data_IF_420200019081
#
_entry.id   IF_420200019081
#
_cell.length_a   1.000
_cell.length_b   1.000
_cell.length_c   1.000
_cell.angle_alpha   90.00
_cell.angle_beta   90.00
_cell.angle_gamma   90.00
#
_symmetry.space_group_name_H-M   'P 1'
#
loop_
_entity.id
_entity.type
_entity.pdbx_description
1 polymer ?
#
# COMPACT_ATOMS: atom_id res chain seq x y z
N UNK A 1 1.22 -11.55 -4.05
CA UNK A 1 1.95 -10.04 -4.09
C UNK A 1 2.63 -9.56 -2.84
N UNK A 2 4.27 -9.53 -2.74
CA UNK A 2 4.82 -9.19 -1.75
C UNK A 2 4.88 -7.77 -1.65
N UNK A 3 5.00 -6.99 -0.38
CA UNK A 3 5.43 -6.14 -0.11
C UNK A 3 5.60 -4.87 -0.84
N UNK A 4 6.84 -5.76 -1.42
CA UNK A 4 7.70 -4.39 -2.02
C UNK A 4 7.01 -4.15 -3.62
N UNK A 5 6.09 -5.40 -3.91
CA UNK A 5 5.91 -5.08 -5.44
C UNK A 5 4.69 -3.93 -5.00
N UNK A 6 3.70 -4.16 -4.04
CA UNK A 6 2.48 -3.34 -4.15
C UNK A 6 3.11 -2.10 -3.84
N UNK A 7 4.52 -2.10 -2.63
CA UNK A 7 4.85 -0.40 -3.00
C UNK A 7 5.38 0.59 -3.90
N UNK A 8 5.96 -0.29 -5.13
CA UNK A 8 6.33 -0.33 -6.53
C UNK A 8 5.17 0.48 -7.25
N UNK A 9 3.92 -0.16 -7.36
CA UNK A 9 2.99 0.37 -7.45
C UNK A 9 1.77 1.11 -6.65
N UNK A 10 2.18 1.45 -5.80
CA UNK A 10 1.68 2.53 -5.01
C UNK A 10 2.57 3.84 -5.50
N UNK A 11 3.68 3.54 -5.68
CA UNK A 11 4.48 5.28 -5.98
C UNK A 11 4.19 5.16 -6.91
N UNK A 12 4.13 4.56 -8.49
CA UNK A 12 3.33 4.76 -9.62
C UNK A 12 2.37 5.33 -9.62
N UNK A 13 1.29 5.10 -8.33
CA UNK A 13 -0.11 5.77 -8.59
C UNK A 13 -0.56 7.08 -8.05
N UNK A 14 1.14 7.94 -7.60
CA UNK A 14 1.35 9.04 -6.50
C UNK A 14 1.42 8.89 -5.12
N UNK A 15 1.17 7.34 -4.66
CA UNK A 15 1.19 7.60 -3.18
C UNK A 15 2.62 7.74 -2.68
N UNK A 16 2.55 7.76 -1.45
CA UNK A 16 4.00 7.81 -0.68
C UNK A 16 4.11 7.22 0.58
N UNK A 17 4.93 6.96 1.34
CA UNK A 17 5.15 6.38 1.87
C UNK A 17 5.81 6.83 3.37
N UNK A 18 5.08 7.08 4.47
CA UNK A 18 5.46 7.86 5.40
C UNK A 18 6.87 7.19 6.24
N UNK A 19 7.83 7.75 6.11
CA UNK A 19 8.82 7.44 7.25
C UNK A 19 8.55 6.90 8.67
N UNK A 20 9.26 5.98 8.59
CA UNK A 20 8.76 4.93 10.62
C UNK A 20 9.76 6.12 11.61
N UNK A 21 8.99 5.80 12.39
CA UNK A 21 9.80 6.64 14.02
C UNK A 21 10.06 5.46 14.61
N UNK A 22 9.90 4.19 14.65
CA UNK A 22 9.60 2.40 14.69
C UNK A 22 9.58 1.31 14.31
N UNK A 23 10.64 0.29 14.69
CA UNK A 23 10.89 -1.08 14.10
C UNK A 23 9.66 -1.74 13.68
N UNK A 24 8.79 -1.45 13.95
CA UNK A 24 7.31 -2.53 13.27
C UNK A 24 7.10 -2.28 12.20
N UNK A 25 6.79 -3.49 11.88
CA UNK A 25 6.29 -3.98 10.10
C UNK A 25 5.77 -3.64 9.38
N UNK A 26 4.81 -2.86 10.31
CA UNK A 26 3.67 -2.02 9.65
C UNK A 26 4.46 -0.41 8.38
N UNK A 27 3.94 -0.27 7.72
CA UNK A 27 4.44 0.24 6.81
C UNK A 27 3.45 1.75 6.59
N UNK A 28 3.40 2.49 6.72
CA UNK A 28 1.87 4.17 6.69
C UNK A 28 2.52 4.56 5.13
N UNK A 29 1.56 4.43 4.50
CA UNK A 29 1.13 5.12 2.79
C UNK A 29 0.26 6.01 3.05
N UNK A 30 0.46 7.48 2.29
CA UNK A 30 -0.49 8.16 2.14
C UNK A 30 -0.67 8.30 0.58
N UNK A 31 -1.72 8.57 0.45
CA UNK A 31 -2.82 8.79 -0.95
C UNK A 31 -3.10 10.25 -1.04
N UNK A 32 -1.80 11.65 -1.44
CA UNK A 32 -2.27 12.94 -1.34
C UNK A 32 -3.54 13.57 -2.30
N UNK A 33 -3.91 12.62 -3.25
CA UNK A 33 -5.33 13.09 -4.21
C UNK A 33 -6.46 12.87 -3.26
N UNK A 34 -6.50 11.67 -2.25
CA UNK A 34 -7.85 11.83 -1.44
C UNK A 34 -7.57 12.01 0.32
N UNK A 35 -6.36 12.22 0.01
CA UNK A 35 -6.03 12.56 1.64
C UNK A 35 -6.09 11.40 2.82
N UNK A 36 -6.02 10.13 2.28
CA UNK A 36 -5.80 9.23 3.14
C UNK A 36 -4.53 8.30 3.38
N UNK A 37 -5.11 7.71 4.29
CA UNK A 37 -3.66 6.95 4.84
C UNK A 37 -4.18 5.63 4.99
N UNK A 38 -2.90 4.58 5.24
CA UNK A 38 -3.35 3.30 5.35
C UNK A 38 -1.99 3.13 6.12
N UNK A 39 -2.49 1.85 6.67
CA UNK A 39 -1.09 1.02 7.44
C UNK A 39 -1.05 -0.40 6.38
N UNK A 40 0.12 -0.81 5.80
CA UNK A 40 0.12 -1.90 5.35
C UNK A 40 0.93 -3.00 6.02
N UNK A 41 0.92 -4.17 5.96
CA UNK A 41 1.85 -4.91 6.90
C UNK A 41 2.90 -5.23 5.98
N UNK A 42 4.06 -5.34 6.52
CA UNK A 42 5.31 -5.65 5.42
C UNK A 42 5.21 -7.54 6.05
N UNK A 43 5.07 -8.54 5.22
CA UNK A 43 5.15 -9.70 6.15
C UNK A 43 6.69 -9.94 5.08
N UNK A 44 7.49 -9.24 5.06
CA UNK A 44 9.11 -9.50 4.15
C UNK A 44 8.64 -10.57 3.03
N UNK A 45 9.13 -11.47 2.69
CA UNK A 45 8.72 -12.52 2.03
C UNK A 45 7.46 -13.09 1.57
N UNK A 46 6.58 -13.01 2.40
CA UNK A 46 5.44 -13.62 2.46
C UNK A 46 4.30 -12.98 1.56
N UNK A 47 3.19 -13.15 1.04
CA UNK A 47 2.31 -12.57 0.00
C UNK A 47 1.52 -11.90 0.67
N UNK A 48 1.21 -10.83 0.76
CA UNK A 48 -0.18 -10.15 1.24
C UNK A 48 -1.48 -10.89 0.80
N UNK A 49 -2.85 -11.45 1.35
CA UNK A 49 -3.64 -11.74 0.89
C UNK A 49 -4.39 -11.00 0.05
N UNK A 50 -5.22 -11.60 -1.11
CA UNK A 50 -6.32 -10.30 -1.91
C UNK A 50 -7.02 -9.81 -1.03
N UNK A 51 -7.67 -10.40 0.11
CA UNK A 51 -9.02 -9.43 0.77
C UNK A 51 -7.99 -8.27 1.48
N UNK A 52 -7.26 -8.44 1.93
CA UNK A 52 -6.26 -7.46 2.69
C UNK A 52 -5.61 -6.39 1.40
N UNK A 53 -5.18 -7.06 0.09
CA UNK A 53 -4.73 -5.75 -0.36
C UNK A 53 -5.91 -4.89 -1.09
N UNK A 54 -7.14 -5.83 -1.26
CA UNK A 54 -8.31 -5.00 -1.59
C UNK A 54 -8.78 -3.83 -0.57
N UNK A 55 -8.84 -4.59 0.41
CA UNK A 55 -9.03 -3.39 1.67
C UNK A 55 -7.85 -2.20 1.85
N UNK A 56 -7.15 -2.42 1.32
CA UNK A 56 -5.72 -1.26 1.57
C UNK A 56 -5.94 -0.51 0.31
N UNK A 57 -6.13 -1.09 -1.14
CA UNK A 57 -6.35 -0.29 -2.44
C UNK A 57 -7.84 0.59 -2.01
N UNK A 58 -8.85 0.30 -1.57
CA UNK A 58 -10.20 0.98 -1.19
C UNK A 58 -9.85 1.95 -0.04
N UNK A 59 -8.93 1.52 0.97
CA UNK A 59 -9.04 2.85 2.07
C UNK A 59 -8.33 3.66 1.40
N UNK A 60 -7.10 3.62 0.75
CA UNK A 60 -6.25 4.21 0.10
C UNK A 60 -7.41 5.07 -0.77
N UNK A 61 -8.24 5.05 -1.74
CA UNK A 61 -9.03 5.18 -2.17
C UNK A 61 -8.60 5.41 -4.01
N UNK A 62 -7.97 4.33 -3.85
CA UNK A 62 -7.52 3.84 -5.14
C UNK A 62 -8.64 2.72 -5.96
N UNK A 63 -8.78 3.12 -7.37
CA UNK A 63 -9.48 1.85 -8.12
C UNK A 63 -8.60 0.97 -8.38
N UNK A 64 -9.12 -0.44 -8.18
CA UNK A 64 -8.43 -1.63 -8.17
C UNK A 64 -8.01 -2.22 -9.41
N UNK A 65 -8.80 -2.10 -10.32
CA UNK A 65 -8.11 -2.30 -11.67
C UNK A 65 -7.22 -1.43 -12.21
N UNK A 66 -7.06 0.00 -11.97
CA UNK A 66 -5.58 0.89 -12.19
C UNK A 66 -4.68 0.30 -11.47
N UNK A 67 -4.74 -0.14 -9.81
CA UNK A 67 -3.70 -1.34 -9.06
C UNK A 67 -3.25 -2.15 -9.40
N UNK A 68 -4.13 -2.74 -10.47
CA UNK A 68 -3.37 -4.46 -11.14
C UNK A 68 -2.66 -4.13 -12.68
N UNK A 69 -3.17 -2.80 -13.33
CA UNK A 69 -2.70 -2.92 -14.70
C UNK A 69 -0.98 -1.59 -14.17
N UNK A 70 -0.74 -0.85 -13.44
CA UNK A 70 0.73 -0.06 -13.08
C UNK A 70 1.33 -1.43 -12.61
#
# INVERSE_FOLDING_TARGET
>A
MKYREIAKKLKKLGCQEIPRRSGGSHRKWYNPKSNRIVAIPDWGNKDLKLGTLRQIIRQLDLDWEEFKHK
#
